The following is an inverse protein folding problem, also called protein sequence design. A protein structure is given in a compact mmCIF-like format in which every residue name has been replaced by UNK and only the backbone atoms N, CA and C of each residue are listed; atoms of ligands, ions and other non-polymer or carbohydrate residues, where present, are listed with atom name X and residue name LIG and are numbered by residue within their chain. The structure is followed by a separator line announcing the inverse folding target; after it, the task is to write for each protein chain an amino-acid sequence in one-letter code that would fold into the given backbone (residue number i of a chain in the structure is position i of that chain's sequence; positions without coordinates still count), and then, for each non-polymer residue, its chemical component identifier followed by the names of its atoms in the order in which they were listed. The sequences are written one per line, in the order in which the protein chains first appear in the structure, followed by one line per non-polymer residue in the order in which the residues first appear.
data_IF_693247541115
#
_entry.id   IF_693247541115
#
_cell.length_a   1.000
_cell.length_b   1.000
_cell.length_c   1.000
_cell.angle_alpha   90.00
_cell.angle_beta   90.00
_cell.angle_gamma   90.00
#
_symmetry.space_group_name_H-M   'P 1'
#
loop_
_entity.id
_entity.type
_entity.pdbx_description
1 polymer ?
#
# COMPACT_ATOMS: atom_id res chain seq x y z
N UNK A 1 7.00 46.01 -15.45
CA UNK A 1 7.26 45.18 -16.26
C UNK A 1 6.84 43.37 -15.74
N UNK A 2 5.73 43.22 -15.66
CA UNK A 2 5.36 41.85 -14.51
C UNK A 2 5.28 40.67 -15.66
N UNK A 3 6.36 39.77 -15.03
CA UNK A 3 6.36 38.35 -15.78
C UNK A 3 5.37 38.07 -15.30
N UNK A 4 4.80 37.19 -16.28
CA UNK A 4 3.53 36.04 -16.17
C UNK A 4 4.11 34.88 -15.36
N UNK A 5 3.09 34.88 -14.07
CA UNK A 5 3.40 33.48 -13.46
C UNK A 5 2.76 32.28 -14.33
N UNK A 6 3.84 31.77 -15.03
CA UNK A 6 3.52 30.42 -15.44
C UNK A 6 3.19 29.44 -14.50
N UNK A 7 1.96 28.80 -14.34
CA UNK A 7 1.35 28.03 -13.64
C UNK A 7 2.20 26.77 -13.80
N UNK A 8 2.71 25.71 -13.52
CA UNK A 8 3.57 24.26 -13.48
C UNK A 8 2.72 24.30 -14.15
N UNK A 9 3.34 23.61 -14.92
CA UNK A 9 2.91 22.38 -16.18
C UNK A 9 3.36 21.17 -15.60
N UNK A 10 1.98 20.56 -15.71
CA UNK A 10 2.08 19.23 -15.53
C UNK A 10 3.12 18.30 -15.53
N UNK A 11 3.59 17.95 -15.19
CA UNK A 11 4.54 16.96 -15.41
C UNK A 11 4.42 15.74 -14.19
N UNK A 12 3.57 15.37 -14.34
CA UNK A 12 3.21 13.78 -13.88
C UNK A 12 2.70 12.83 -14.68
N UNK A 13 4.54 12.01 -14.88
CA UNK A 13 4.65 11.41 -15.35
C UNK A 13 3.59 10.79 -14.36
N UNK A 14 2.42 9.81 -14.66
CA UNK A 14 1.17 8.99 -13.71
C UNK A 14 2.04 8.12 -14.45
N UNK A 15 2.55 7.24 -12.73
CA UNK A 15 3.22 6.23 -12.80
C UNK A 15 1.87 5.19 -12.89
N UNK A 16 0.85 4.65 -13.70
CA UNK A 16 -0.25 4.57 -13.54
C UNK A 16 -0.11 2.90 -13.79
N UNK A 17 0.03 2.27 -12.85
CA UNK A 17 0.14 0.87 -13.28
C UNK A 17 1.64 0.20 -12.62
N UNK A 18 2.49 1.54 -12.28
CA UNK A 18 3.81 1.18 -12.59
C UNK A 18 4.23 1.39 -10.83
N UNK A 19 4.54 0.42 -9.89
CA UNK A 19 4.76 -0.39 -8.22
C UNK A 19 6.18 0.53 -7.90
N UNK A 20 5.87 1.60 -6.85
CA UNK A 20 6.94 2.14 -6.33
C UNK A 20 6.83 1.42 -5.11
N UNK A 21 8.78 1.01 -4.65
CA UNK A 21 9.51 0.18 -3.92
C UNK A 21 9.35 1.07 -2.77
N UNK A 22 8.83 1.34 -2.06
CA UNK A 22 8.74 1.54 -0.43
C UNK A 22 9.66 1.54 0.48
N UNK A 23 9.87 0.32 0.74
CA UNK A 23 10.80 -0.23 1.38
C UNK A 23 12.06 0.28 0.89
N UNK A 24 12.26 0.24 -0.44
CA UNK A 24 13.99 0.89 -0.53
C UNK A 24 13.76 2.09 -0.77
N UNK A 25 13.12 3.16 -1.03
CA UNK A 25 12.79 4.42 -0.41
C UNK A 25 13.17 4.99 0.81
N UNK A 26 12.19 4.55 1.53
CA UNK A 26 12.25 4.66 2.86
C UNK A 26 13.18 4.57 4.21
N UNK A 27 14.31 3.11 3.02
CA UNK A 27 15.55 2.84 4.04
C UNK A 27 16.53 3.62 5.16
N UNK A 28 16.70 4.47 3.77
CA UNK A 28 17.33 5.34 4.39
C UNK A 28 17.07 6.13 5.71
N UNK A 29 15.72 6.60 5.64
CA UNK A 29 15.12 7.61 6.28
C UNK A 29 14.84 6.84 7.79
N UNK A 30 13.93 5.54 7.45
CA UNK A 30 13.77 4.77 8.82
C UNK A 30 14.50 3.56 8.33
N UNK A 31 15.47 3.09 9.01
CA UNK A 31 16.57 2.12 8.78
C UNK A 31 16.28 0.73 9.74
N UNK A 32 15.33 0.92 10.96
CA UNK A 32 14.77 0.11 11.70
C UNK A 32 13.77 -0.15 11.70
N UNK A 33 12.33 0.62 10.55
CA UNK A 33 10.84 0.28 11.14
C UNK A 33 10.85 -0.62 10.29
N UNK A 34 9.27 -0.95 10.43
CA UNK A 34 8.61 -2.04 10.08
C UNK A 34 8.05 -1.21 8.60
N UNK A 35 9.09 -1.37 7.69
CA UNK A 35 8.43 -0.64 6.51
C UNK A 35 7.63 -1.37 5.55
N UNK A 36 6.61 -0.77 4.70
CA UNK A 36 5.54 -1.54 3.89
C UNK A 36 6.49 -1.58 2.27
N UNK A 37 5.98 -2.70 1.60
CA UNK A 37 7.10 -2.95 0.47
C UNK A 37 6.84 -2.12 -0.57
N UNK A 38 5.37 -2.19 -0.99
CA UNK A 38 5.04 -1.45 -2.18
C UNK A 38 3.71 -0.55 -2.03
N UNK A 39 3.33 0.40 -3.16
CA UNK A 39 2.51 1.56 -3.73
C UNK A 39 2.25 1.15 -5.07
N UNK A 40 1.04 0.96 -5.35
CA UNK A 40 0.92 1.51 -6.93
C UNK A 40 -0.19 2.06 -7.07
N UNK A 41 -0.06 3.24 -8.18
CA UNK A 41 -0.97 4.22 -8.27
C UNK A 41 -1.57 3.93 -9.44
N UNK A 42 -2.53 3.82 -9.66
CA UNK A 42 -4.00 3.67 -10.30
C UNK A 42 -4.97 4.33 -10.66
N UNK A 43 -5.21 5.06 -11.96
CA UNK A 43 -6.44 6.04 -12.23
C UNK A 43 -7.21 5.04 -12.94
N UNK A 44 -8.60 4.95 -12.05
CA UNK A 44 -9.60 4.17 -12.49
C UNK A 44 -10.60 5.13 -12.43
N UNK A 45 -11.73 4.76 -13.19
CA UNK A 45 -12.82 5.26 -14.05
C UNK A 45 -12.49 7.35 -13.09
N UNK A 46 -11.63 7.53 -13.40
CA UNK A 46 -11.32 8.96 -13.48
C UNK A 46 -11.00 9.19 -11.92
N UNK A 47 -10.63 8.12 -11.28
CA UNK A 47 -10.40 8.32 -10.05
C UNK A 47 -8.88 7.91 -9.70
N UNK A 48 -7.87 8.49 -8.98
CA UNK A 48 -6.54 8.21 -8.33
C UNK A 48 -6.89 6.82 -6.90
N UNK A 49 -6.17 5.81 -7.50
CA UNK A 49 -6.59 4.74 -6.33
C UNK A 49 -5.14 4.32 -5.90
N UNK A 50 -4.84 3.47 -4.62
CA UNK A 50 -3.82 3.50 -4.45
C UNK A 50 -3.70 2.05 -3.71
N UNK A 51 -2.75 0.96 -4.03
CA UNK A 51 -2.79 -0.34 -3.74
C UNK A 51 -1.80 -0.15 -2.87
N UNK A 52 -1.43 -0.20 -1.59
CA UNK A 52 -0.23 -0.64 -0.83
C UNK A 52 -0.33 -2.20 -0.57
N UNK A 53 1.03 -2.66 -0.56
CA UNK A 53 0.97 -4.35 -1.03
C UNK A 53 2.28 -4.97 -0.52
N UNK A 54 2.03 -5.72 0.31
CA UNK A 54 3.12 -6.30 1.17
C UNK A 54 3.69 -7.57 0.76
N UNK A 55 4.85 -8.11 0.56
CA UNK A 55 4.91 -9.79 0.01
C UNK A 55 5.74 -10.14 1.06
N UNK A 56 4.75 -11.16 1.47
CA UNK A 56 5.37 -11.44 3.31
C UNK A 56 4.86 -12.94 3.14
N UNK A 57 5.82 -13.83 3.84
CA UNK A 57 5.10 -15.42 3.98
C UNK A 57 4.11 -15.07 4.92
N UNK A 58 3.07 -16.01 4.16
CA UNK A 58 1.50 -16.12 4.44
C UNK A 58 1.55 -17.38 6.07
N UNK A 59 2.16 -17.54 6.85
CA UNK A 59 1.61 -18.12 7.79
C UNK A 59 1.18 -17.46 9.25
N UNK A 60 0.86 -18.51 9.91
CA UNK A 60 -0.25 -17.76 11.14
C UNK A 60 0.85 -16.78 12.00
N UNK A 61 1.99 -16.59 12.17
CA UNK A 61 2.70 -16.61 12.98
C UNK A 61 3.32 -15.14 12.66
N UNK A 62 3.22 -14.66 11.36
CA UNK A 62 3.62 -13.46 10.32
C UNK A 62 2.11 -12.64 10.83
N UNK A 63 1.11 -12.32 11.21
CA UNK A 63 0.26 -12.07 10.60
C UNK A 63 0.33 -10.86 11.99
N UNK A 64 1.14 -11.05 13.24
CA UNK A 64 1.65 -9.59 13.72
C UNK A 64 2.29 -8.89 13.14
N UNK A 65 3.38 -9.51 12.82
CA UNK A 65 4.43 -8.78 11.68
C UNK A 65 3.74 -7.40 10.83
N UNK A 66 3.08 -8.64 9.88
CA UNK A 66 2.20 -7.56 8.82
C UNK A 66 1.13 -6.34 8.98
N UNK A 67 0.59 -6.57 10.37
CA UNK A 67 -0.15 -5.80 11.23
C UNK A 67 0.66 -4.83 12.07
N UNK A 68 1.72 -4.66 11.93
CA UNK A 68 2.77 -3.78 12.35
C UNK A 68 3.37 -3.02 11.54
N UNK A 69 3.64 -3.58 10.34
CA UNK A 69 4.06 -3.19 9.23
C UNK A 69 2.85 -2.04 8.63
N UNK A 70 1.40 -2.39 9.09
CA UNK A 70 0.56 -1.72 8.26
C UNK A 70 0.29 -0.43 8.99
N UNK A 71 0.39 -0.45 10.64
CA UNK A 71 0.02 0.47 11.16
C UNK A 71 1.08 1.77 10.76
N UNK A 72 2.46 1.10 10.76
CA UNK A 72 3.53 2.00 10.66
C UNK A 72 3.46 2.96 9.34
N UNK A 73 3.02 1.89 8.38
CA UNK A 73 2.81 2.60 7.03
C UNK A 73 1.48 3.78 7.12
N UNK A 74 0.57 3.48 7.61
CA UNK A 74 -0.50 4.57 8.03
C UNK A 74 -0.17 5.50 8.71
N UNK A 75 0.69 5.26 9.71
CA UNK A 75 1.18 6.30 10.18
C UNK A 75 1.99 7.45 9.39
N UNK A 76 2.75 6.84 9.07
CA UNK A 76 3.72 7.35 8.02
C UNK A 76 3.25 8.46 6.81
N UNK A 77 1.76 7.64 6.01
CA UNK A 77 1.10 8.47 5.37
C UNK A 77 0.45 9.56 5.85
N UNK A 78 0.07 9.73 7.49
CA UNK A 78 -0.45 10.75 7.86
C UNK A 78 0.07 11.85 8.40
N UNK A 79 1.79 11.13 8.90
CA UNK A 79 2.71 12.27 9.44
C UNK A 79 3.70 13.36 8.10
N UNK A 80 3.40 12.71 6.96
CA UNK A 80 3.58 13.31 5.68
C UNK A 80 2.94 13.69 5.10
N UNK A 81 1.43 13.85 5.41
CA UNK A 81 0.16 14.37 4.96
C UNK A 81 -0.07 14.08 4.00
N UNK A 82 0.58 13.09 3.11
CA UNK A 82 -0.15 12.17 1.61
C UNK A 82 -1.02 11.73 1.08
N UNK A 83 -2.25 11.89 2.94
CA UNK A 83 -3.52 11.51 2.11
C UNK A 83 -4.53 11.77 1.37
N UNK A 84 -3.96 12.54 0.80
CA UNK A 84 -4.81 14.00 -0.66
C UNK A 84 -4.97 12.67 -1.72
N UNK A 85 -3.41 12.37 -1.71
CA UNK A 85 -2.99 11.49 -2.85
C UNK A 85 -3.04 9.70 -2.36
N UNK A 86 -3.85 9.40 -1.52
CA UNK A 86 -3.88 8.08 -1.23
C UNK A 86 -5.35 7.88 -0.51
N UNK A 87 -6.18 8.62 -0.81
CA UNK A 87 -7.64 9.07 -0.36
C UNK A 87 -8.21 7.35 -0.54
N UNK A 88 -8.35 7.24 -1.61
CA UNK A 88 -9.06 5.58 -2.57
C UNK A 88 -8.10 4.73 -2.08
N UNK A 89 -7.49 4.14 -0.91
CA UNK A 89 -6.27 3.14 -0.98
C UNK A 89 -7.00 1.86 0.05
N UNK A 90 -6.50 0.99 -0.45
CA UNK A 90 -6.55 -0.50 0.20
C UNK A 90 -4.95 -0.86 0.57
N UNK A 91 -5.21 -1.74 1.50
CA UNK A 91 -3.66 -2.43 2.03
C UNK A 91 -3.90 -3.99 1.42
N UNK A 92 -3.02 -4.57 0.85
CA UNK A 92 -3.24 -6.29 0.55
C UNK A 92 -1.45 -6.89 1.06
N UNK A 93 -2.13 -7.88 1.54
CA UNK A 93 -1.08 -8.66 2.19
C UNK A 93 -1.01 -9.81 0.68
N UNK A 94 0.10 -9.82 -0.03
CA UNK A 94 0.20 -10.99 -0.76
C UNK A 94 1.30 -11.93 -0.09
N UNK A 95 1.06 -13.08 -0.30
CA UNK A 95 2.21 -14.13 -0.06
C UNK A 95 3.23 -15.00 -0.85
N UNK A 96 4.35 -14.38 -0.44
CA UNK A 96 5.62 -14.78 -0.93
C UNK A 96 5.74 -16.10 -1.50
N UNK A 97 4.83 -17.17 -1.48
CA UNK A 97 4.50 -18.87 -1.47
C UNK A 97 3.27 -19.05 -1.41
N UNK A 98 3.22 -20.30 -0.59
CA UNK A 98 1.68 -20.82 -0.46
C UNK A 98 0.96 -20.18 0.94
N UNK A 99 -0.61 -20.33 1.09
CA UNK A 99 -0.96 -19.85 2.21
C UNK A 99 -1.51 -20.59 2.59
N UNK A 100 -0.92 -20.56 4.00
CA UNK A 100 -0.66 -21.83 5.08
C UNK A 100 -1.59 -20.59 6.34
N UNK A 101 -2.54 -20.05 6.09
CA UNK A 101 -3.56 -19.70 7.23
C UNK A 101 -4.86 -19.74 6.84
N UNK A 102 -5.52 -20.56 7.80
CA UNK A 102 -6.73 -20.86 8.04
C UNK A 102 -7.73 -19.96 7.87
N UNK A 103 -8.70 -19.50 7.08
CA UNK A 103 -9.84 -18.24 6.22
C UNK A 103 -10.28 -17.81 7.33
N UNK A 104 -10.77 -18.78 8.66
CA UNK A 104 -11.76 -18.82 9.59
C UNK A 104 -11.18 -18.24 11.31
N UNK A 105 -9.50 -18.35 10.82
CA UNK A 105 -8.51 -18.07 12.32
C UNK A 105 -9.23 -16.76 12.77
N UNK A 106 -8.70 -16.73 14.30
CA UNK A 106 -8.90 -15.40 14.81
C UNK A 106 -8.15 -14.58 14.27
N UNK A 107 -7.22 -14.54 13.82
CA UNK A 107 -5.90 -13.99 13.03
C UNK A 107 -6.25 -13.31 11.90
N UNK A 108 -7.06 -13.86 11.34
CA UNK A 108 -7.25 -13.33 9.95
C UNK A 108 -8.53 -12.45 10.39
N UNK A 109 -9.29 -12.30 11.16
CA UNK A 109 -10.61 -11.54 11.71
C UNK A 109 -9.56 -10.29 12.10
N UNK A 110 -8.33 -10.62 13.29
CA UNK A 110 -7.96 -9.07 13.56
C UNK A 110 -7.19 -8.76 12.21
N UNK A 111 -6.81 -9.44 11.50
CA UNK A 111 -6.43 -8.78 10.10
C UNK A 111 -7.18 -7.76 9.61
N UNK A 112 -8.61 -8.46 8.82
CA UNK A 112 -9.65 -7.66 8.39
C UNK A 112 -10.24 -6.53 9.70
N UNK A 113 -9.87 -6.64 10.58
CA UNK A 113 -9.99 -5.37 11.91
C UNK A 113 -9.46 -4.10 11.31
N UNK A 114 -8.20 -4.76 10.80
CA UNK A 114 -6.69 -3.61 10.60
C UNK A 114 -6.83 -3.12 9.33
N UNK A 115 -8.29 -3.54 8.68
CA UNK A 115 -8.14 -3.06 6.93
C UNK A 115 -7.03 -3.07 5.99
N UNK A 116 -6.79 -4.96 5.90
CA UNK A 116 -5.52 -5.66 5.54
C UNK A 116 -6.65 -6.82 4.70
N UNK A 117 -6.29 -6.66 3.89
CA UNK A 117 -7.02 -7.65 2.54
C UNK A 117 -6.21 -8.93 2.54
N UNK A 118 -6.43 -9.95 1.95
CA UNK A 118 -5.56 -11.16 2.39
C UNK A 118 -5.71 -11.53 3.46
N UNK A 119 -4.54 -12.81 3.33
CA UNK A 119 -3.06 -13.47 2.83
C UNK A 119 -4.34 -13.83 1.71
N UNK A 120 -3.11 -13.44 0.39
CA UNK A 120 -3.65 -14.45 -0.97
C UNK A 120 -2.26 -14.62 -1.79
N UNK A 121 -2.21 -15.52 -2.82
CA UNK A 121 -1.13 -15.67 -3.50
C UNK A 121 -0.82 -14.63 -4.72
N UNK A 122 -2.12 -14.11 -5.33
CA UNK A 122 -2.27 -13.58 -6.51
C UNK A 122 -3.25 -12.98 -6.32
N UNK A 123 -2.57 -11.33 -6.69
CA UNK A 123 -3.47 -10.41 -6.42
C UNK A 123 -3.52 -9.50 -7.89
N UNK A 124 -4.73 -8.86 -8.23
CA UNK A 124 -5.26 -8.62 -9.71
C UNK A 124 -5.84 -7.09 -8.82
N UNK A 125 -4.56 -6.14 -9.45
CA UNK A 125 -4.89 -4.66 -8.73
C UNK A 125 -6.21 -3.83 -9.04
N UNK A 126 -6.27 -4.02 -10.41
CA UNK A 126 -7.27 -3.32 -11.60
C UNK A 126 -8.84 -3.75 -11.10
N UNK A 127 -8.59 -5.17 -10.68
CA UNK A 127 -9.59 -5.89 -10.27
C UNK A 127 -10.46 -5.43 -8.64
N UNK A 128 -9.31 -5.49 -8.20
CA UNK A 128 -9.18 -5.60 -6.43
C UNK A 128 -9.94 -4.02 -6.01
N UNK A 129 -9.40 -2.95 -6.93
CA UNK A 129 -9.30 -1.79 -6.25
C UNK A 129 -11.01 -0.62 -7.57
N UNK A 130 -11.41 -1.64 -8.68
CA UNK A 130 -12.63 -1.35 -8.45
C UNK A 130 -14.20 -1.20 -7.52
N UNK A 131 -14.69 0.05 -6.73
CA UNK A 131 -15.08 0.34 -5.64
C UNK A 131 -15.64 1.65 -5.97
#
# INVERSE_FOLDING_TARGET
MSVPLEKPESTTQKNNGVPIFLDSCLKEDYPTENRWDYAVFIDIDAVLKTAFIEIHPANESEVDEVIIKARWMKQWIMDNQIRVITENRKFFWVSSGNVKITKNSQKIRLLHKQGIEGPQEHLVVDKEMRF
#
